data_IF_602836996323
#
_entry.id   IF_602836996323
#
_cell.length_a   1.000
_cell.length_b   1.000
_cell.length_c   1.000
_cell.angle_alpha   90.00
_cell.angle_beta   90.00
_cell.angle_gamma   90.00
#
_symmetry.space_group_name_H-M   'P 1'
#
loop_
_entity.id
_entity.type
_entity.pdbx_description
1 polymer ?
#
# COMPACT_ATOMS: atom_id res chain seq x y z
N UNK A 1 -35.14 -71.44 -42.87
CA UNK A 1 -33.92 -71.56 -43.04
C UNK A 1 -32.82 -70.44 -43.62
N UNK A 2 -32.14 -69.70 -42.69
CA UNK A 2 -31.42 -69.26 -41.02
C UNK A 2 -31.74 -68.06 -40.75
N UNK A 3 -32.32 -67.73 -39.41
CA UNK A 3 -31.91 -66.76 -38.88
C UNK A 3 -30.81 -66.32 -38.95
N UNK A 4 -29.94 -65.09 -39.34
CA UNK A 4 -28.95 -64.54 -38.74
C UNK A 4 -28.74 -64.05 -37.30
N UNK A 5 -28.19 -64.55 -36.71
CA UNK A 5 -28.34 -64.54 -34.78
C UNK A 5 -27.59 -62.77 -34.68
N UNK A 6 -28.30 -62.15 -34.37
CA UNK A 6 -28.16 -60.17 -33.96
C UNK A 6 -27.75 -60.13 -32.53
N UNK A 7 -26.56 -60.88 -32.10
CA UNK A 7 -26.60 -60.97 -31.12
C UNK A 7 -24.82 -61.09 -30.69
N UNK A 8 -23.92 -60.56 -31.69
CA UNK A 8 -22.60 -60.63 -31.79
C UNK A 8 -21.99 -59.15 -31.99
N UNK A 9 -22.86 -58.07 -32.54
CA UNK A 9 -22.83 -57.21 -32.36
C UNK A 9 -23.34 -56.21 -31.08
N UNK A 10 -23.23 -56.91 -29.95
CA UNK A 10 -23.47 -55.97 -28.63
C UNK A 10 -22.64 -56.11 -27.69
N UNK A 11 -21.67 -56.52 -27.83
CA UNK A 11 -20.85 -57.19 -26.85
C UNK A 11 -18.80 -56.50 -27.34
N UNK A 12 -19.23 -55.25 -28.05
CA UNK A 12 -17.84 -54.67 -28.45
C UNK A 12 -18.16 -53.31 -28.14
N UNK A 13 -18.83 -53.08 -27.31
CA UNK A 13 -19.13 -51.28 -26.93
C UNK A 13 -18.59 -51.32 -25.35
N UNK A 14 -18.13 -52.85 -24.66
CA UNK A 14 -17.30 -51.95 -23.60
C UNK A 14 -15.99 -51.79 -23.27
N UNK A 15 -15.84 -50.70 -24.24
CA UNK A 15 -14.07 -50.56 -24.52
C UNK A 15 -13.90 -49.19 -23.09
N UNK A 16 -13.06 -49.47 -22.23
CA UNK A 16 -12.94 -48.48 -21.18
C UNK A 16 -13.46 -47.93 -21.37
N UNK A 17 -14.22 -46.62 -21.34
CA UNK A 17 -14.09 -44.96 -20.89
C UNK A 17 -13.28 -44.99 -19.48
N UNK A 18 -12.19 -44.50 -19.61
CA UNK A 18 -11.30 -44.19 -18.20
C UNK A 18 -11.74 -42.89 -18.61
N UNK A 19 -12.89 -42.67 -17.56
CA UNK A 19 -13.46 -40.74 -17.23
C UNK A 19 -12.36 -40.59 -16.02
N UNK A 20 -11.72 -40.47 -16.84
CA UNK A 20 -10.30 -39.40 -15.67
C UNK A 20 -11.42 -38.54 -15.21
N UNK A 21 -11.77 -38.41 -14.02
CA UNK A 21 -12.40 -37.42 -13.04
C UNK A 21 -11.66 -36.65 -12.78
N UNK A 22 -11.29 -35.48 -13.40
CA UNK A 22 -10.27 -34.42 -13.15
C UNK A 22 -11.03 -33.86 -11.43
N UNK A 23 -9.84 -34.19 -10.42
CA UNK A 23 -9.91 -33.23 -9.43
C UNK A 23 -10.88 -31.89 -9.75
N UNK A 24 -12.03 -31.51 -9.13
CA UNK A 24 -12.48 -30.14 -9.17
C UNK A 24 -11.01 -29.44 -8.23
N UNK A 25 -10.84 -28.17 -9.26
CA UNK A 25 -9.53 -27.06 -9.07
C UNK A 25 -9.69 -26.62 -7.50
N UNK A 26 -10.81 -26.66 -6.81
CA UNK A 26 -11.11 -25.93 -5.58
C UNK A 26 -9.78 -26.67 -4.29
N UNK A 27 -9.03 -27.62 -4.63
CA UNK A 27 -8.22 -28.00 -3.40
C UNK A 27 -7.49 -28.60 -4.03
N UNK A 28 -6.14 -28.26 -4.54
CA UNK A 28 -4.75 -28.73 -4.47
C UNK A 28 -3.92 -28.22 -3.18
N UNK A 29 -3.04 -28.83 -3.10
CA UNK A 29 -2.11 -29.41 -1.55
C UNK A 29 -1.42 -27.39 -1.60
N UNK A 30 -1.36 -27.25 -2.38
CA UNK A 30 -0.68 -25.56 -2.63
C UNK A 30 -1.63 -24.59 -2.03
N UNK A 31 -3.04 -24.70 -2.74
CA UNK A 31 -3.69 -24.03 -2.44
C UNK A 31 -4.68 -24.03 -1.26
N UNK A 32 -4.12 -25.15 -0.36
CA UNK A 32 -4.04 -25.13 1.25
C UNK A 32 -2.99 -24.24 1.90
N UNK A 33 -1.80 -24.57 1.80
CA UNK A 33 -0.59 -23.45 1.97
C UNK A 33 -0.03 -22.27 1.84
N UNK A 34 -1.26 -22.08 0.65
CA UNK A 34 -1.39 -20.37 0.46
C UNK A 34 -2.16 -19.87 1.30
N UNK A 35 -3.25 -20.54 1.52
CA UNK A 35 -4.25 -19.71 2.21
C UNK A 35 -3.53 -19.72 3.72
N UNK A 36 -3.00 -20.44 4.21
CA UNK A 36 -2.24 -20.64 5.85
C UNK A 36 -1.33 -19.40 5.37
N UNK A 37 -0.60 -19.44 4.77
CA UNK A 37 0.93 -18.02 4.12
C UNK A 37 -0.06 -16.47 4.41
N UNK A 38 -1.20 -16.69 3.93
CA UNK A 38 -2.39 -15.40 3.79
C UNK A 38 -2.53 -15.45 5.29
N UNK A 39 -3.18 -16.49 6.18
CA UNK A 39 -3.50 -16.45 7.72
C UNK A 39 -2.15 -15.74 8.43
N UNK A 40 -0.97 -16.35 8.17
CA UNK A 40 -0.06 -16.12 8.70
C UNK A 40 0.68 -14.03 8.65
N UNK A 41 -0.04 -13.94 7.38
CA UNK A 41 0.47 -12.80 6.49
C UNK A 41 -0.27 -11.77 7.67
N UNK A 42 -1.72 -12.10 7.70
CA UNK A 42 -2.46 -11.06 8.80
C UNK A 42 -1.95 -10.86 9.71
N UNK A 43 -1.93 -12.24 10.18
CA UNK A 43 -1.35 -11.84 11.71
C UNK A 43 -0.26 -11.48 11.68
N UNK A 44 0.10 -11.02 11.01
CA UNK A 44 1.54 -10.19 10.96
C UNK A 44 3.03 -11.25 11.06
N UNK A 45 2.87 -12.03 10.81
CA UNK A 45 3.49 -12.97 11.47
C UNK A 45 4.56 -13.70 10.11
N UNK A 46 4.95 -12.27 9.50
CA UNK A 46 5.58 -12.51 8.12
C UNK A 46 7.34 -12.89 7.57
N UNK A 47 8.11 -13.48 8.55
CA UNK A 47 8.97 -14.24 8.57
C UNK A 47 8.46 -15.88 7.68
N UNK A 48 7.36 -16.34 8.77
CA UNK A 48 6.82 -17.99 8.60
C UNK A 48 6.07 -17.64 7.66
N UNK A 49 5.12 -16.11 6.87
CA UNK A 49 4.14 -16.53 6.16
C UNK A 49 5.06 -16.30 4.72
N UNK A 50 5.76 -15.86 4.86
CA UNK A 50 7.53 -15.77 3.61
C UNK A 50 7.75 -17.18 3.28
N UNK A 51 8.30 -17.93 4.34
CA UNK A 51 8.56 -19.42 4.00
C UNK A 51 7.81 -20.28 3.51
N UNK A 52 6.61 -19.82 3.72
CA UNK A 52 5.80 -20.90 3.03
C UNK A 52 4.84 -20.49 1.85
N UNK A 53 5.30 -18.89 1.54
CA UNK A 53 4.75 -18.52 0.58
C UNK A 53 5.97 -18.93 -0.70
N UNK A 54 7.41 -18.96 -0.30
CA UNK A 54 8.47 -19.59 -0.77
C UNK A 54 7.79 -21.28 -1.04
N UNK A 55 7.64 -21.83 -0.25
CA UNK A 55 7.23 -23.21 -0.76
C UNK A 55 6.25 -23.24 -1.72
N UNK A 56 5.04 -22.64 -1.72
CA UNK A 56 4.37 -22.41 -2.39
C UNK A 56 4.80 -22.21 -3.95
N UNK A 57 5.44 -21.06 -4.30
CA UNK A 57 5.63 -20.58 -5.25
C UNK A 57 6.97 -21.69 -6.26
N UNK A 58 7.24 -22.43 -5.48
CA UNK A 58 8.36 -23.71 -5.41
C UNK A 58 8.09 -24.87 -6.12
N UNK A 59 6.39 -25.16 -5.76
CA UNK A 59 5.64 -26.37 -5.68
C UNK A 59 4.64 -25.98 -7.06
N UNK A 60 4.03 -24.79 -7.28
CA UNK A 60 3.10 -24.62 -8.04
C UNK A 60 3.39 -24.38 -9.28
N UNK A 61 2.47 -24.82 -10.53
CA UNK A 61 2.86 -24.81 -11.63
C UNK A 61 1.91 -23.41 -12.50
N UNK A 62 1.36 -23.43 -11.58
CA UNK A 62 0.19 -22.04 -11.72
C UNK A 62 1.03 -20.22 -11.86
N UNK A 63 1.21 -19.86 -12.79
CA UNK A 63 1.87 -18.46 -12.74
C UNK A 63 1.24 -17.22 -12.18
N UNK A 64 -0.19 -17.62 -12.21
CA UNK A 64 -1.03 -16.46 -11.15
C UNK A 64 -0.94 -16.56 -9.63
N UNK A 65 -1.07 -18.23 -9.53
CA UNK A 65 -0.42 -18.32 -7.95
C UNK A 65 0.81 -17.70 -7.56
N UNK A 66 2.02 -18.10 -8.40
CA UNK A 66 3.72 -18.16 -8.68
C UNK A 66 3.63 -16.20 -8.70
N UNK A 67 3.01 -15.25 -9.06
CA UNK A 67 3.10 -14.06 -9.41
C UNK A 67 2.38 -13.77 -7.95
N UNK A 68 1.13 -14.26 -7.22
CA UNK A 68 0.77 -13.85 -5.69
C UNK A 68 1.71 -14.25 -4.86
N UNK A 69 2.66 -14.95 -4.84
CA UNK A 69 3.13 -15.70 -4.02
C UNK A 69 4.39 -14.43 -4.00
N UNK A 70 5.15 -14.01 -5.01
CA UNK A 70 6.13 -13.37 -5.22
C UNK A 70 6.09 -12.29 -4.53
N UNK A 71 4.77 -11.41 -4.78
CA UNK A 71 4.22 -10.42 -4.08
C UNK A 71 4.16 -10.49 -2.55
N UNK A 72 3.95 -11.43 -2.11
CA UNK A 72 3.82 -11.33 -0.81
C UNK A 72 4.88 -12.21 0.10
N UNK A 73 6.04 -12.45 -0.72
CA UNK A 73 7.47 -12.69 -0.50
C UNK A 73 8.72 -11.51 0.05
N UNK A 74 8.42 -10.55 -1.00
CA UNK A 74 8.59 -9.47 -1.41
C UNK A 74 8.08 -8.26 -0.30
N UNK A 75 6.48 -8.92 -0.15
CA UNK A 75 6.00 -7.03 1.04
C UNK A 75 6.77 -8.39 2.58
N UNK A 76 6.54 -9.46 3.04
CA UNK A 76 7.51 -10.03 3.67
C UNK A 76 8.93 -9.44 4.05
N UNK A 77 9.34 -9.49 3.20
CA UNK A 77 10.66 -9.26 2.96
C UNK A 77 11.12 -7.63 3.76
N UNK A 78 9.84 -6.47 3.00
CA UNK A 78 9.85 -5.04 3.61
C UNK A 78 9.29 -4.96 4.71
N UNK A 79 8.51 -5.94 4.91
CA UNK A 79 7.62 -5.43 6.68
C UNK A 79 8.91 -6.00 7.29
N UNK A 80 9.82 -7.38 7.15
CA UNK A 80 10.78 -7.36 8.17
C UNK A 80 12.35 -6.74 7.85
N UNK A 81 12.19 -5.71 7.26
CA UNK A 81 13.42 -4.58 6.64
C UNK A 81 14.62 -5.96 6.26
N UNK A 82 14.44 -6.97 5.49
CA UNK A 82 15.65 -7.53 4.97
C UNK A 82 16.19 -6.71 4.45
N UNK A 83 17.54 -7.07 4.41
CA UNK A 83 18.34 -6.85 2.80
C UNK A 83 18.11 -7.02 1.55
N UNK A 84 17.73 -5.92 0.72
CA UNK A 84 17.20 -5.94 -1.06
C UNK A 84 15.95 -6.26 -0.63
N UNK A 85 15.02 -5.62 0.24
CA UNK A 85 13.94 -6.00 0.10
C UNK A 85 12.89 -5.33 -1.01
N UNK A 86 13.60 -4.03 -1.04
CA UNK A 86 13.42 -3.66 -2.45
C UNK A 86 13.63 -3.90 -3.79
N UNK A 87 14.80 -4.41 -3.90
CA UNK A 87 14.83 -5.28 -5.24
C UNK A 87 13.94 -6.23 -5.49
N UNK A 88 13.78 -6.55 -4.30
CA UNK A 88 13.02 -8.39 -4.12
C UNK A 88 11.23 -7.66 -5.08
N UNK A 89 11.05 -6.33 -4.74
CA UNK A 89 9.73 -5.61 -4.93
C UNK A 89 9.84 -5.20 -6.48
N UNK A 90 11.10 -4.61 -7.08
CA UNK A 90 11.37 -4.03 -8.07
C UNK A 90 11.17 -5.44 -9.05
N UNK A 91 12.33 -7.01 -8.57
CA UNK A 91 11.70 -7.81 -10.06
C UNK A 91 10.31 -8.35 -9.75
N UNK A 92 9.36 -8.28 -8.95
CA UNK A 92 7.68 -8.47 -8.76
C UNK A 92 7.39 -7.86 -9.86
N UNK A 93 7.28 -6.15 -9.75
CA UNK A 93 7.20 -5.34 -11.04
C UNK A 93 7.74 -5.66 -11.80
N UNK A 94 8.95 -5.60 -12.57
CA UNK A 94 9.32 -6.15 -13.65
C UNK A 94 9.21 -7.58 -14.50
N UNK A 95 8.90 -8.59 -13.70
CA UNK A 95 8.82 -10.09 -13.88
C UNK A 95 7.15 -10.11 -14.27
N UNK A 96 6.44 -9.76 -13.15
CA UNK A 96 4.56 -9.51 -13.66
C UNK A 96 3.76 -8.23 -13.70
N UNK A 97 4.62 -7.34 -15.09
CA UNK A 97 3.67 -6.57 -15.29
C UNK A 97 2.71 -6.39 -15.17
N UNK A 98 1.46 -7.70 -15.70
CA UNK A 98 0.23 -7.53 -15.90
C UNK A 98 -0.63 -8.34 -14.54
N UNK A 99 0.50 -8.67 -13.37
CA UNK A 99 -0.33 -8.86 -12.09
C UNK A 99 -1.35 -7.61 -11.30
N UNK A 100 -2.24 -8.36 -11.27
CA UNK A 100 -3.31 -7.78 -10.36
C UNK A 100 -3.07 -6.87 -8.69
N UNK A 101 -1.47 -7.33 -8.50
CA UNK A 101 -1.06 -6.85 -7.07
C UNK A 101 -0.51 -5.51 -7.63
N UNK A 102 0.46 -5.17 -8.57
CA UNK A 102 1.06 -4.20 -9.76
C UNK A 102 0.75 -2.78 -8.80
N UNK A 103 -0.42 -2.53 -8.20
CA UNK A 103 -0.74 -0.57 -8.02
C UNK A 103 -0.56 -1.60 -6.56
N UNK A 104 -0.68 -2.41 -5.46
CA UNK A 104 0.07 -2.97 -4.21
C UNK A 104 1.45 -2.91 -3.97
N UNK A 105 1.99 -3.21 -5.11
CA UNK A 105 3.77 -3.44 -5.01
C UNK A 105 4.09 -1.91 -5.26
N UNK A 106 3.67 -1.16 -5.97
CA UNK A 106 3.99 0.01 -6.40
C UNK A 106 4.16 1.21 -4.72
N UNK A 107 3.09 0.82 -4.43
CA UNK A 107 2.63 1.33 -2.96
C UNK A 107 3.53 1.11 -2.13
N UNK A 108 3.94 -0.54 -1.98
CA UNK A 108 4.94 -1.60 -0.94
C UNK A 108 6.23 -0.82 -0.88
N UNK A 109 6.86 -0.59 -2.11
CA UNK A 109 7.94 0.19 -2.43
C UNK A 109 8.05 1.44 -2.07
N UNK A 110 7.17 2.12 -2.74
CA UNK A 110 7.18 3.89 -2.10
C UNK A 110 7.31 4.16 -0.68
N UNK A 111 5.94 3.29 -0.19
CA UNK A 111 6.42 3.23 1.42
C UNK A 111 7.32 2.11 2.32
N UNK A 112 8.39 1.78 1.49
CA UNK A 112 9.63 2.00 1.77
C UNK A 112 10.21 2.52 1.96
N UNK A 113 10.77 3.26 0.56
CA UNK A 113 11.63 4.64 1.06
C UNK A 113 11.01 5.23 1.60
N UNK A 114 9.60 6.00 1.81
CA UNK A 114 9.48 7.00 2.62
C UNK A 114 10.00 6.88 4.11
N UNK A 115 10.28 5.72 4.27
CA UNK A 115 10.13 4.99 5.73
C UNK A 115 11.53 4.98 6.24
N UNK A 116 12.56 5.15 5.15
CA UNK A 116 13.81 5.21 4.88
C UNK A 116 14.04 6.83 4.84
N UNK A 117 12.80 7.60 4.79
CA UNK A 117 13.62 8.91 4.57
C UNK A 117 14.22 9.43 3.35
N UNK A 118 13.83 8.16 2.67
CA UNK A 118 14.82 8.66 0.99
C UNK A 118 12.87 9.46 -0.03
N UNK A 119 12.38 10.12 0.24
CA UNK A 119 11.54 10.89 -0.38
C UNK A 119 11.39 10.77 -1.71
N UNK A 120 12.81 11.58 -2.88
CA UNK A 120 12.70 11.44 -3.80
C UNK A 120 12.56 9.64 -4.84
N UNK A 121 12.83 9.19 -4.03
CA UNK A 121 12.63 7.63 -4.44
C UNK A 121 11.36 7.35 -4.29
N UNK A 122 10.90 7.63 -2.82
CA UNK A 122 8.95 7.43 -2.78
C UNK A 122 8.40 8.36 -3.57
N UNK A 123 8.88 9.33 -4.33
CA UNK A 123 8.10 10.09 -5.17
C UNK A 123 7.78 9.16 -7.03
N UNK A 124 8.68 9.04 -7.03
CA UNK A 124 8.90 8.36 -8.45
C UNK A 124 8.54 6.80 -8.31
N UNK A 125 8.12 5.81 -7.26
CA UNK A 125 7.26 4.92 -7.22
C UNK A 125 5.62 5.24 -6.94
N UNK A 126 5.74 6.34 -5.57
CA UNK A 126 4.02 7.03 -5.59
C UNK A 126 3.27 7.87 -7.40
N UNK A 127 4.40 8.04 -8.03
CA UNK A 127 4.17 8.58 -9.27
C UNK A 127 3.44 7.24 -10.31
N UNK A 128 3.45 5.89 -10.20
CA UNK A 128 3.35 4.80 -10.52
C UNK A 128 2.11 4.41 -10.26
N UNK A 129 1.69 4.88 -8.99
CA UNK A 129 0.43 4.13 -8.42
C UNK A 129 -1.05 4.77 -9.22
N UNK A 130 -1.84 3.52 -9.64
CA UNK A 130 -2.89 3.97 -9.83
C UNK A 130 -3.46 4.57 -8.58
N UNK A 131 -3.87 6.07 -8.78
CA UNK A 131 -5.12 6.74 -7.41
C UNK A 131 -6.27 6.12 -7.33
N UNK A 132 -6.66 5.50 -8.66
CA UNK A 132 -8.49 5.26 -8.76
C UNK A 132 -8.66 4.29 -8.12
N UNK A 133 -7.29 3.33 -8.00
CA UNK A 133 -7.57 1.80 -7.73
C UNK A 133 -7.12 1.52 -6.10
N UNK A 134 -7.53 2.76 -5.54
CA UNK A 134 -6.95 2.59 -3.96
C UNK A 134 -7.86 2.52 -3.06
N UNK A 135 -8.10 2.06 -2.08
CA UNK A 135 -8.91 1.77 -1.34
C UNK A 135 -8.92 2.41 -0.19
N UNK A 136 -9.79 2.82 0.59
CA UNK A 136 -10.30 3.87 1.50
C UNK A 136 -9.25 4.27 2.40
N UNK A 137 -8.85 3.16 3.08
CA UNK A 137 -7.65 3.36 3.98
C UNK A 137 -6.55 3.66 3.55
N UNK A 138 -5.92 2.95 2.80
CA UNK A 138 -4.53 2.98 1.86
C UNK A 138 -4.97 4.26 1.38
N UNK A 139 -5.84 5.04 0.39
CA UNK A 139 -6.07 6.37 0.16
C UNK A 139 -5.11 7.12 0.79
N UNK A 140 -5.59 7.25 1.77
CA UNK A 140 -5.39 8.16 3.07
C UNK A 140 -3.88 8.36 3.30
N UNK A 141 -3.20 7.32 3.74
CA UNK A 141 -2.16 6.80 3.61
C UNK A 141 -1.13 7.22 3.11
N UNK A 142 -1.44 7.04 1.87
CA UNK A 142 -0.95 7.11 0.40
C UNK A 142 -0.56 8.82 0.25
N UNK A 143 -2.11 9.31 -0.10
CA UNK A 143 -1.98 10.84 0.30
C UNK A 143 -1.26 11.61 1.18
N UNK A 144 -1.13 11.44 2.17
CA UNK A 144 -0.96 12.27 3.30
C UNK A 144 1.07 11.86 3.14
N UNK A 145 1.46 10.44 2.70
CA UNK A 145 3.15 10.03 2.56
C UNK A 145 3.11 10.98 0.71
N UNK A 146 2.70 10.82 0.40
CA UNK A 146 3.48 11.86 -1.17
C UNK A 146 3.18 12.90 -0.85
N UNK A 147 2.32 13.49 -0.35
CA UNK A 147 2.34 14.76 0.00
C UNK A 147 3.09 15.54 0.84
N UNK A 148 3.75 14.47 2.14
CA UNK A 148 4.91 14.89 2.72
C UNK A 148 5.99 14.56 1.76
N UNK A 149 6.18 13.61 1.22
CA UNK A 149 7.39 13.55 0.21
C UNK A 149 7.91 14.67 -0.60
N UNK A 150 6.76 15.19 -1.23
CA UNK A 150 6.17 16.65 -2.25
C UNK A 150 6.91 18.13 -0.95
N UNK A 151 6.06 18.01 0.11
CA UNK A 151 6.94 18.99 1.21
C UNK A 151 8.06 18.93 1.59
N UNK A 152 8.92 18.00 1.56
CA UNK A 152 10.31 17.71 1.86
C UNK A 152 11.13 18.05 0.97
N UNK A 153 10.25 17.78 -0.14
CA UNK A 153 10.97 18.23 -1.60
C UNK A 153 11.23 19.58 -1.89
N UNK A 154 10.51 20.60 -0.96
CA UNK A 154 10.01 21.78 -1.71
C UNK A 154 8.70 22.12 -2.44
N UNK A 155 8.30 21.13 -3.10
CA UNK A 155 6.92 21.39 -3.98
C UNK A 155 5.71 21.62 -3.02
N UNK A 156 5.76 22.80 -2.87
CA UNK A 156 4.36 23.68 -2.26
C UNK A 156 3.53 23.32 -2.54
N UNK A 157 3.34 23.82 -4.10
CA UNK A 157 1.88 22.90 -4.88
C UNK A 157 1.23 21.29 -4.38
N UNK A 158 2.33 20.76 -4.97
CA UNK A 158 1.85 19.19 -4.86
C UNK A 158 1.61 18.95 -3.63
N UNK A 159 2.61 19.26 -2.90
CA UNK A 159 2.57 19.21 -1.14
C UNK A 159 1.02 19.66 -0.69
N UNK A 160 0.84 20.04 -1.06
CA UNK A 160 -0.59 21.38 -0.57
C UNK A 160 -2.38 20.78 -1.36
N UNK A 161 -1.40 20.03 -2.72
CA UNK A 161 -2.75 19.07 -3.53
C UNK A 161 -2.82 17.71 -2.76
N UNK A 162 -2.08 17.10 -2.05
CA UNK A 162 -1.98 15.67 -1.28
C UNK A 162 -2.27 16.02 -0.32
N UNK A 163 -2.16 17.02 0.38
CA UNK A 163 -2.43 16.86 1.98
C UNK A 163 -3.91 17.59 1.93
N UNK A 164 -4.43 18.51 0.72
CA UNK A 164 -5.87 18.88 0.68
C UNK A 164 -6.71 17.02 0.83
N UNK A 165 -6.43 16.33 0.02
CA UNK A 165 -6.79 15.48 -0.18
C UNK A 165 -7.26 14.87 1.36
N UNK A 166 -6.59 14.54 2.72
CA UNK A 166 -6.98 13.90 3.81
C UNK A 166 -7.01 14.34 5.14
N UNK A 167 -7.15 16.52 5.09
CA UNK A 167 -7.59 16.89 5.90
C UNK A 167 -8.82 16.65 6.80
N UNK A 168 -10.08 15.42 6.34
CA UNK A 168 -11.41 15.21 6.76
C UNK A 168 -10.40 13.63 7.38
N UNK A 169 -9.46 13.14 7.18
CA UNK A 169 -9.10 11.81 7.36
C UNK A 169 -8.69 11.63 9.08
N UNK A 170 -9.49 10.74 9.37
CA UNK A 170 -8.85 10.72 10.98
C UNK A 170 -7.82 10.32 11.74
N UNK A 171 -7.09 9.87 10.59
CA UNK A 171 -5.81 9.52 11.54
C UNK A 171 -5.11 10.81 11.25
N UNK A 172 -5.15 11.31 9.52
CA UNK A 172 -3.65 11.99 9.12
C UNK A 172 -4.35 13.62 8.77
N UNK A 173 -5.73 13.75 9.37
CA UNK A 173 -6.38 15.14 9.34
C UNK A 173 -5.47 15.77 9.91
N UNK A 174 -5.44 15.94 11.06
CA UNK A 174 -4.29 17.20 11.66
C UNK A 174 -2.92 17.18 11.65
N UNK A 175 -2.58 15.91 11.07
CA UNK A 175 -0.87 15.95 10.43
C UNK A 175 -0.91 16.98 9.24
N UNK A 176 -1.89 16.82 8.04
CA UNK A 176 -2.42 17.53 7.29
C UNK A 176 -2.05 18.74 7.25
N UNK A 177 -3.39 19.28 8.25
CA UNK A 177 -3.65 20.57 8.63
C UNK A 177 -2.37 21.35 9.37
N UNK A 178 -1.40 20.53 10.14
CA UNK A 178 -0.40 21.18 10.46
C UNK A 178 1.00 21.70 9.71
N UNK A 179 1.17 20.64 8.57
CA UNK A 179 1.46 20.96 6.88
C UNK A 179 1.31 22.17 6.53
N UNK A 180 0.00 21.92 5.89
CA UNK A 180 -0.52 23.29 5.48
C UNK A 180 -0.46 24.40 6.36
N UNK A 181 -0.78 24.85 7.46
CA UNK A 181 -0.87 26.07 8.43
C UNK A 181 0.87 26.18 8.43
N UNK A 182 2.09 25.53 8.16
CA UNK A 182 3.15 25.57 8.00
C UNK A 182 3.69 26.04 6.77
N UNK A 183 3.54 25.38 5.86
CA UNK A 183 4.05 26.34 4.28
C UNK A 183 3.13 27.47 4.14
N UNK A 184 1.54 27.83 4.62
CA UNK A 184 1.19 28.71 4.27
C UNK A 184 2.16 30.21 5.29
N UNK A 185 2.19 29.77 6.52
CA UNK A 185 3.92 30.69 7.28
C UNK A 185 4.81 30.81 6.64
N UNK A 186 5.47 30.15 6.12
CA UNK A 186 6.41 30.15 5.02
C UNK A 186 6.47 30.97 4.07
N UNK A 187 4.86 30.55 3.89
CA UNK A 187 4.54 31.61 2.67
C UNK A 187 3.94 33.01 2.71
N UNK A 188 4.22 33.60 4.08
CA UNK A 188 3.62 34.90 4.22
C UNK A 188 2.06 34.80 4.64
N UNK A 189 1.40 33.98 4.18
CA UNK A 189 -0.13 33.70 4.47
C UNK A 189 -0.62 33.20 5.77
N UNK A 190 -0.31 34.46 6.62
CA UNK A 190 -0.35 34.12 8.08
C UNK A 190 -1.81 34.21 8.59
N UNK A 191 -3.02 34.78 7.86
CA UNK A 191 -4.29 34.29 7.71
C UNK A 191 -4.53 32.51 7.57
N UNK A 192 -4.39 31.96 6.32
CA UNK A 192 -4.60 30.98 6.50
C UNK A 192 -3.51 29.93 7.20
N UNK A 193 -2.11 30.31 7.79
CA UNK A 193 -1.88 29.43 8.69
C UNK A 193 -2.32 29.23 9.96
N UNK A 194 -3.07 30.39 10.23
CA UNK A 194 -3.61 30.81 12.00
C UNK A 194 -5.05 29.65 11.74
N UNK A 195 -5.82 29.69 10.70
CA UNK A 195 -6.79 29.51 9.99
C UNK A 195 -6.27 27.22 10.40
N UNK A 196 -5.32 27.05 9.86
CA UNK A 196 -5.20 25.60 10.03
C UNK A 196 -4.57 25.19 11.12
N UNK A 197 -4.41 26.34 12.26
CA UNK A 197 -3.11 25.86 13.42
C UNK A 197 -3.94 25.64 14.45
N UNK A 198 -5.07 26.72 14.48
CA UNK A 198 -6.04 26.68 15.18
C UNK A 198 -7.43 25.33 15.51
N UNK A 199 -7.19 25.12 14.41
CA UNK A 199 -7.73 23.74 13.93
C UNK A 199 -7.38 22.24 14.58
N UNK A 200 -5.81 22.70 14.96
CA UNK A 200 -5.44 21.42 15.38
C UNK A 200 -4.58 21.44 16.66
N UNK A 201 -4.78 23.32 17.60
CA UNK A 201 -4.34 23.43 18.53
C UNK A 201 -4.85 22.56 20.25
N UNK A 202 -5.77 21.62 19.86
CA UNK A 202 -6.24 21.06 20.72
C UNK A 202 -5.45 19.28 20.89
N UNK A 203 -4.79 19.80 19.71
CA UNK A 203 -3.66 18.17 19.98
C UNK A 203 -2.71 18.54 20.59
N UNK A 204 -2.47 18.35 22.04
CA UNK A 204 -1.31 18.45 22.60
C UNK A 204 0.57 18.32 21.86
N UNK A 205 0.32 17.41 21.26
CA UNK A 205 1.39 17.00 20.43
C UNK A 205 1.95 17.85 19.13
N UNK A 206 1.07 19.16 18.65
CA UNK A 206 1.36 20.24 17.98
C UNK A 206 1.40 21.85 18.70
N UNK A 207 0.08 21.83 19.59
CA UNK A 207 1.03 22.69 20.36
C UNK A 207 2.04 23.66 21.05
N UNK A 208 2.92 22.62 21.28
CA UNK A 208 4.40 22.83 21.95
C UNK A 208 5.07 23.99 20.58
N UNK A 209 4.78 22.31 19.10
CA UNK A 209 5.43 22.96 17.88
C UNK A 209 4.79 24.37 17.27
N UNK A 210 4.11 24.45 17.91
CA UNK A 210 3.25 26.11 17.35
C UNK A 210 3.36 27.14 17.75
N UNK A 211 3.34 27.01 19.56
CA UNK A 211 3.97 28.29 19.79
C UNK A 211 4.63 29.30 19.57
N UNK A 212 5.65 29.04 18.77
CA UNK A 212 6.53 29.88 18.22
C UNK A 212 6.28 30.23 16.69
N UNK A 213 5.41 29.62 15.84
CA UNK A 213 5.20 30.23 14.84
C UNK A 213 3.95 31.20 15.09
N UNK A 214 2.61 30.61 16.01
CA UNK A 214 1.73 31.86 16.40
C UNK A 214 2.36 32.92 16.87
N UNK A 215 3.43 32.83 18.13
CA UNK A 215 4.06 33.91 18.44
C UNK A 215 4.22 34.78 17.23
N UNK A 216 5.41 34.14 16.67
CA UNK A 216 6.02 34.87 15.52
C UNK A 216 4.69 35.90 14.84
N UNK A 217 4.06 34.98 14.39
CA UNK A 217 3.16 35.56 13.13
C UNK A 217 2.08 36.78 13.85
N UNK A 218 1.43 36.33 15.27
CA UNK A 218 0.88 37.58 15.90
C UNK A 218 2.01 38.66 16.34
N UNK A 219 3.28 38.60 16.39
CA UNK A 219 4.16 39.60 16.16
C UNK A 219 4.30 40.44 15.17
N UNK A 220 4.50 39.80 13.91
CA UNK A 220 4.56 40.29 12.39
C UNK A 220 3.26 40.91 11.87
N UNK A 221 1.75 40.71 12.96
CA UNK A 221 0.57 40.98 12.40
C UNK A 221 0.19 42.57 13.48
N UNK A 222 1.76 42.79 14.50
CA UNK A 222 1.16 43.78 15.49
C UNK A 222 0.46 43.29 16.53
N UNK A 223 0.01 42.32 16.89
CA UNK A 223 -0.52 41.85 17.72
C UNK A 223 0.06 41.54 19.09
N UNK A 224 0.91 41.85 19.61
CA UNK A 224 1.83 42.04 20.59
C UNK A 224 1.34 41.30 21.83
N UNK A 225 0.61 41.51 22.50
CA UNK A 225 -0.12 40.91 23.64
C UNK A 225 -0.41 39.56 23.84
N UNK A 226 -0.79 39.03 22.39
CA UNK A 226 -0.90 37.61 21.93
C UNK A 226 -0.04 36.93 21.52
N UNK A 227 1.29 37.85 20.81
CA UNK A 227 2.25 37.08 20.72
C UNK A 227 2.89 37.09 22.25
N UNK A 228 2.95 37.82 23.22
CA UNK A 228 3.52 37.24 24.49
C UNK A 228 3.11 36.49 25.05
N UNK A 229 1.94 36.44 25.18
CA UNK A 229 0.64 35.63 25.58
C UNK A 229 1.25 34.09 25.27
N UNK A 230 1.96 33.61 23.71
CA UNK A 230 2.02 32.55 23.26
C UNK A 230 3.36 31.57 23.12
N UNK A 231 4.27 32.67 23.33
CA UNK A 231 5.89 32.98 23.47
C UNK A 231 6.58 32.37 24.70
#
# INVERSE_FOLDING_TARGET
>A
MRKISWLFFLFLFIQSLSVSAQKSAIYTNDSKDFDKAILLYNENQYASAQLLFEKVKSATANEELKSDCFFYIANCAIRTNQSGADVLMEHFVTDYPTSRKQNQAYIGVAQFYFAQGNYPQALQWFDKVDEGNLSGNDRDKFNFQKGYSFFVSKNKKEATTYFNKVTNSAEYGSQAKYYLGFMAYEGDDYKQATKYFDEVSGEEKYKEKMSYYQADMNFKLGNFQKAIDLG
#
